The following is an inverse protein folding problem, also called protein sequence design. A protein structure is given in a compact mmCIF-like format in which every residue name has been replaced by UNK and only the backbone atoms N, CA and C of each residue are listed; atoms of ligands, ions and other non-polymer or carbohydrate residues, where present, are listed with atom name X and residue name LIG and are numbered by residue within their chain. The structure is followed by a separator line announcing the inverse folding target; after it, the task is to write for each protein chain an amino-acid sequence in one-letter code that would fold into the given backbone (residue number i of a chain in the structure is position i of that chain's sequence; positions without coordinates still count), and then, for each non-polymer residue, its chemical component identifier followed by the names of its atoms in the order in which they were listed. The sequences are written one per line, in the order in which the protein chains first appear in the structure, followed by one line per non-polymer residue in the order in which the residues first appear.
data_IF_821917798913
#
_entry.id   IF_821917798913
#
_cell.length_a   1.000
_cell.length_b   1.000
_cell.length_c   1.000
_cell.angle_alpha   90.00
_cell.angle_beta   90.00
_cell.angle_gamma   90.00
#
_symmetry.space_group_name_H-M   'P 1'
#
loop_
_entity.id
_entity.type
_entity.pdbx_description
1 polymer ?
#
# COMPACT_ATOMS: atom_id res chain seq x y z
N UNK A 1 -20.32 -2.40 9.82
CA UNK A 1 -20.36 -1.29 9.81
C UNK A 1 -20.00 0.12 9.20
N UNK A 2 -20.68 0.55 8.13
CA UNK A 2 -20.63 1.34 7.48
C UNK A 2 -19.68 2.49 8.06
N UNK A 3 -18.88 3.20 7.75
CA UNK A 3 -18.32 4.18 8.10
C UNK A 3 -19.08 5.11 7.96
N UNK A 4 -19.75 5.99 8.75
CA UNK A 4 -20.92 7.40 9.23
C UNK A 4 -20.11 8.35 8.26
N UNK A 5 -19.58 8.63 7.52
CA UNK A 5 -18.57 9.93 6.98
C UNK A 5 -17.93 9.07 5.75
N UNK A 6 -18.52 9.80 4.14
CA UNK A 6 -18.32 8.96 3.19
C UNK A 6 -16.60 9.23 2.90
N UNK A 7 -15.88 8.04 3.40
CA UNK A 7 -14.45 7.96 3.00
C UNK A 7 -14.36 8.10 1.55
N UNK A 8 -13.95 9.11 1.03
CA UNK A 8 -13.22 9.77 -0.15
C UNK A 8 -11.20 9.21 -0.48
N UNK A 9 -11.14 8.29 -1.07
CA UNK A 9 -10.18 7.64 -1.62
C UNK A 9 -10.17 8.25 -2.91
N UNK A 10 -8.59 8.58 -3.27
CA UNK A 10 -8.10 8.79 -4.67
C UNK A 10 -7.47 7.60 -4.65
N UNK A 11 -7.85 6.85 -6.43
CA UNK A 11 -7.51 5.51 -6.80
C UNK A 11 -6.64 5.35 -7.07
N UNK A 12 -5.29 4.98 -6.98
CA UNK A 12 -3.95 4.91 -7.80
C UNK A 12 -3.46 3.08 -8.44
N UNK A 13 -4.43 2.42 -8.24
CA UNK A 13 -4.15 1.53 -7.88
C UNK A 13 -4.71 0.33 -9.61
N UNK A 14 -3.87 -1.00 -10.07
CA UNK A 14 -4.56 -1.79 -10.67
C UNK A 14 -6.41 -1.84 -10.85
N UNK A 15 -6.92 -1.56 -12.00
CA UNK A 15 -8.35 -1.75 -12.04
C UNK A 15 -9.00 -2.89 -12.38
N UNK A 16 -10.09 -3.74 -12.28
CA UNK A 16 -10.40 -5.17 -12.21
C UNK A 16 -9.66 -5.44 -13.90
N UNK A 17 -9.27 -6.18 -13.84
CA UNK A 17 -9.63 -8.06 -12.74
C UNK A 17 -8.35 -8.22 -11.89
N UNK A 18 -7.88 -6.85 -12.06
CA UNK A 18 -6.51 -7.10 -10.68
C UNK A 18 -7.10 -7.30 -9.21
N UNK A 19 -6.40 -7.95 -8.20
CA UNK A 19 -6.65 -8.10 -7.18
C UNK A 19 -7.02 -6.80 -6.76
N UNK A 20 -5.88 -5.44 -6.69
CA UNK A 20 -6.31 -4.29 -5.95
C UNK A 20 -7.70 -3.71 -6.63
N UNK A 21 -7.84 -4.15 -7.55
CA UNK A 21 -9.47 -3.40 -8.20
C UNK A 21 -10.65 -4.06 -7.66
N UNK A 22 -10.50 -5.61 -7.55
CA UNK A 22 -11.56 -6.49 -6.93
C UNK A 22 -11.45 -5.71 -5.16
N UNK A 23 -10.47 -5.72 -4.42
CA UNK A 23 -10.69 -5.13 -3.29
C UNK A 23 -11.41 -3.68 -3.11
N UNK A 24 -10.88 -3.10 -4.11
CA UNK A 24 -11.67 -1.81 -4.52
C UNK A 24 -13.42 -1.73 -4.06
N UNK A 25 -13.51 -2.63 -5.04
CA UNK A 25 -15.00 -2.90 -5.29
C UNK A 25 -15.50 -3.73 -4.11
N UNK A 26 -14.87 -4.35 -3.43
CA UNK A 26 -15.48 -5.11 -2.05
C UNK A 26 -15.34 -4.06 -0.98
N UNK A 27 -14.69 -2.81 -1.13
CA UNK A 27 -14.39 -2.09 0.22
C UNK A 27 -15.64 -0.49 0.05
N UNK A 28 -15.89 -0.77 -1.04
CA UNK A 28 -16.78 0.34 -1.57
C UNK A 28 -18.63 -0.72 -1.11
N UNK A 29 -18.69 -2.17 -1.52
CA UNK A 29 -19.40 -2.57 -1.41
C UNK A 29 -19.77 -2.51 0.45
N UNK A 30 -18.84 -3.26 0.96
CA UNK A 30 -18.68 -3.51 2.77
C UNK A 30 -18.64 -2.20 3.37
N UNK A 31 -17.74 -1.24 3.14
CA UNK A 31 -17.31 -0.69 3.60
C UNK A 31 -18.06 1.12 3.95
N UNK A 32 -18.98 0.98 1.84
CA UNK A 32 -19.26 2.06 1.78
C UNK A 32 -17.76 3.55 1.35
N UNK A 33 -16.81 3.24 0.63
CA UNK A 33 -15.72 4.14 0.43
C UNK A 33 -16.04 4.33 -1.42
N UNK A 34 -16.09 5.27 -1.07
CA UNK A 34 -16.19 6.16 -2.48
C UNK A 34 -14.63 6.87 -2.99
N UNK A 35 -14.89 6.13 -4.32
CA UNK A 35 -13.75 6.49 -5.10
C UNK A 35 -13.45 7.54 -5.71
N UNK A 36 -12.14 8.39 -5.69
CA UNK A 36 -11.79 9.36 -7.16
C UNK A 36 -10.83 9.20 -8.02
N UNK A 37 -11.66 8.91 -9.41
CA UNK A 37 -12.67 9.01 -9.53
C UNK A 37 -13.91 7.72 -9.12
N UNK A 38 -15.06 7.75 -10.05
CA UNK A 38 -15.25 6.29 -9.61
C UNK A 38 -15.04 5.19 -10.26
N UNK A 39 -15.03 3.55 -9.40
CA UNK A 39 -14.62 2.73 -10.03
C UNK A 39 -15.12 2.36 -11.24
N UNK A 40 -16.18 2.72 -11.60
CA UNK A 40 -16.94 1.80 -13.36
C UNK A 40 -16.12 3.24 -14.38
N UNK A 41 -16.02 4.13 -13.78
CA UNK A 41 -15.67 5.34 -14.58
C UNK A 41 -14.11 4.89 -14.91
N UNK A 42 -13.42 4.70 -13.84
CA UNK A 42 -12.01 4.26 -13.96
C UNK A 42 -11.11 3.38 -14.39
N UNK A 43 -12.44 2.06 -15.12
CA UNK A 43 -12.01 0.88 -15.79
C UNK A 43 -11.46 1.23 -17.36
N UNK A 44 -12.50 2.65 -17.46
CA UNK A 44 -12.74 3.04 -19.21
C UNK A 44 -11.24 3.73 -19.19
N UNK A 45 -10.56 4.54 -18.04
CA UNK A 45 -9.27 5.12 -18.36
C UNK A 45 -8.41 4.68 -18.26
N UNK A 46 -6.75 5.43 -19.40
CA UNK A 46 -5.55 4.90 -18.44
C UNK A 46 -5.15 5.40 -17.23
N UNK A 47 -4.03 4.92 -17.10
CA UNK A 47 -3.79 5.23 -15.22
C UNK A 47 -3.40 7.24 -15.48
N UNK A 48 -2.83 7.30 -16.24
CA UNK A 48 -2.54 8.97 -16.10
C UNK A 48 -3.76 9.83 -15.93
N UNK A 49 -5.20 9.28 -17.49
CA UNK A 49 -6.16 10.07 -16.80
C UNK A 49 -6.98 9.92 -15.65
N UNK A 50 -6.85 8.46 -15.27
CA UNK A 50 -7.19 8.48 -13.63
C UNK A 50 -6.69 9.00 -12.74
N UNK A 51 -5.33 9.24 -12.52
CA UNK A 51 -5.00 10.21 -11.54
C UNK A 51 -4.89 11.36 -11.87
N UNK A 52 -5.13 12.45 -12.89
CA UNK A 52 -5.26 13.70 -13.52
C UNK A 52 -7.06 13.63 -13.19
N UNK A 53 -7.75 13.00 -13.25
CA UNK A 53 -9.32 13.05 -13.13
C UNK A 53 -9.50 12.99 -11.64
N UNK A 54 -9.60 12.10 -11.24
CA UNK A 54 -9.18 11.51 -9.45
C UNK A 54 -8.66 13.08 -8.71
N UNK A 55 -7.25 13.52 -9.65
CA UNK A 55 -6.86 14.53 -8.36
C UNK A 55 -8.17 16.04 -8.49
N UNK A 56 -8.61 16.41 -9.86
CA UNK A 56 -9.21 17.01 -9.93
C UNK A 56 -10.54 16.97 -9.22
N UNK A 57 -11.10 16.00 -9.08
CA UNK A 57 -12.08 15.62 -7.86
C UNK A 57 -11.87 15.98 -6.57
N UNK A 58 -10.61 15.28 -6.38
CA UNK A 58 -9.85 15.71 -4.81
C UNK A 58 -9.65 17.00 -4.59
N UNK A 59 -9.40 17.73 -5.66
CA UNK A 59 -9.48 19.22 -5.16
C UNK A 59 -11.13 19.80 -5.09
N UNK A 60 -11.67 19.69 -6.00
CA UNK A 60 -13.08 20.32 -5.83
C UNK A 60 -14.09 19.43 -4.61
N UNK A 61 -14.12 18.31 -4.08
CA UNK A 61 -14.64 17.62 -3.27
C UNK A 61 -13.89 17.36 -1.90
N UNK A 62 -12.82 17.02 -1.82
CA UNK A 62 -11.75 16.44 -1.06
C UNK A 62 -11.70 15.43 -0.90
N UNK A 63 -10.75 14.92 -0.25
CA UNK A 63 -10.34 13.45 -0.25
C UNK A 63 -9.98 13.14 1.14
N UNK A 64 -10.11 12.19 2.03
CA UNK A 64 -10.32 11.56 3.27
C UNK A 64 -8.63 10.45 3.24
N UNK A 65 -8.50 9.60 2.04
CA UNK A 65 -7.08 8.92 1.78
C UNK A 65 -6.73 8.30 0.67
N UNK A 66 -6.20 7.56 0.87
CA UNK A 66 -5.18 7.02 -0.76
C UNK A 66 -5.31 5.62 -1.08
N UNK A 67 -5.65 5.06 -1.81
CA UNK A 67 -5.71 3.41 -1.93
C UNK A 67 -4.77 3.45 -3.23
N UNK A 68 -3.28 3.48 -3.16
CA UNK A 68 -2.30 3.26 -4.57
C UNK A 68 -1.10 2.82 -4.12
N UNK A 69 -0.42 2.89 -4.93
CA UNK A 69 1.18 2.71 -4.46
C UNK A 69 2.15 3.28 -3.98
N UNK A 70 3.07 3.17 -3.06
CA UNK A 70 4.17 3.74 -2.61
C UNK A 70 4.59 5.25 -3.46
N UNK A 71 5.24 4.36 -4.50
CA UNK A 71 5.60 5.14 -5.32
C UNK A 71 4.87 6.54 -6.02
N UNK A 72 4.07 6.24 -6.45
CA UNK A 72 2.60 6.95 -6.90
C UNK A 72 2.25 8.41 -6.19
N UNK A 73 2.18 7.95 -4.81
CA UNK A 73 2.30 9.08 -3.40
C UNK A 73 3.62 9.90 -3.81
N UNK A 74 4.55 9.36 -3.80
CA UNK A 74 5.88 10.11 -4.16
C UNK A 74 5.72 11.02 -5.32
N UNK A 75 5.67 10.51 -6.61
CA UNK A 75 5.89 11.12 -7.54
C UNK A 75 5.34 12.13 -7.56
N UNK A 76 3.42 11.56 -7.17
CA UNK A 76 2.63 13.14 -7.56
C UNK A 76 3.46 13.90 -6.08
N UNK A 77 3.72 13.74 -4.85
CA UNK A 77 4.16 14.98 -4.43
C UNK A 77 5.72 15.72 -4.35
N UNK A 78 6.14 14.91 -5.34
CA UNK A 78 7.29 16.08 -5.95
C UNK A 78 7.31 16.39 -6.87
N UNK A 79 6.53 16.81 -7.86
CA UNK A 79 5.76 17.25 -8.75
C UNK A 79 4.50 18.58 -7.78
N UNK A 80 4.95 18.45 -6.95
CA UNK A 80 4.26 19.23 -5.74
C UNK A 80 4.94 20.42 -5.89
N UNK A 81 6.07 19.48 -5.03
CA UNK A 81 7.38 20.12 -4.23
C UNK A 81 8.69 20.97 -5.47
N UNK A 82 8.48 19.91 -7.00
CA UNK A 82 9.26 21.19 -7.31
C UNK A 82 8.92 22.22 -8.08
N UNK A 83 7.15 22.76 -8.14
CA UNK A 83 7.05 23.51 -8.63
C UNK A 83 6.52 23.55 -10.20
N UNK A 84 6.72 22.27 -10.53
CA UNK A 84 6.40 22.05 -11.72
C UNK A 84 4.47 21.63 -11.88
N UNK A 85 3.92 22.23 -11.09
CA UNK A 85 2.42 22.59 -11.49
C UNK A 85 1.83 22.91 -12.92
N UNK A 86 3.03 22.77 -13.78
CA UNK A 86 2.34 23.03 -15.38
C UNK A 86 1.69 21.87 -16.01
N UNK A 87 1.38 21.34 -15.15
CA UNK A 87 0.22 19.77 -15.25
C UNK A 87 -0.68 20.83 -15.04
N UNK A 88 -1.51 21.85 -16.68
CA UNK A 88 -2.63 21.94 -17.13
C UNK A 88 -3.56 22.52 -15.73
N UNK A 89 -2.88 23.31 -14.51
CA UNK A 89 -3.65 23.76 -13.69
C UNK A 89 -4.38 24.98 -13.94
N UNK A 90 -4.07 25.52 -15.28
CA UNK A 90 -4.88 26.85 -16.04
C UNK A 90 -5.97 26.71 -16.52
N UNK A 91 -6.55 25.08 -16.58
CA UNK A 91 -7.86 24.82 -17.30
C UNK A 91 -8.64 24.53 -15.44
N UNK A 92 -8.35 24.48 -14.62
CA UNK A 92 -9.27 23.98 -13.55
C UNK A 92 -10.27 24.82 -13.37
N UNK A 93 -11.35 24.14 -13.61
CA UNK A 93 -13.25 25.37 -13.12
C UNK A 93 -12.65 25.92 -12.15
N UNK A 94 -13.55 27.26 -12.85
CA UNK A 94 -13.58 28.28 -11.48
C UNK A 94 -14.47 28.35 -10.37
N UNK A 95 -13.87 26.79 -9.63
CA UNK A 95 -14.86 26.71 -8.38
C UNK A 95 -14.50 27.18 -6.98
N UNK A 96 -15.66 28.15 -6.71
CA UNK A 96 -15.04 28.23 -5.32
C UNK A 96 -14.11 27.97 -3.81
N UNK A 97 -14.64 26.54 -4.30
CA UNK A 97 -14.19 25.45 -3.00
C UNK A 97 -12.57 25.12 -3.26
N UNK A 98 -12.02 25.02 -5.10
CA UNK A 98 -10.77 24.54 -5.38
C UNK A 98 -10.19 26.05 -5.35
N UNK A 99 -10.39 27.16 -5.40
CA UNK A 99 -9.96 28.29 -5.23
C UNK A 99 -9.52 28.62 -3.31
N UNK A 100 -11.00 28.76 -2.74
CA UNK A 100 -9.94 28.32 -1.33
C UNK A 100 -9.32 27.29 -0.73
N UNK A 101 -9.33 25.93 -1.07
CA UNK A 101 -8.61 25.31 -1.01
C UNK A 101 -7.04 25.41 -1.20
N UNK A 102 -6.71 25.95 -2.46
CA UNK A 102 -5.44 26.58 -3.49
C UNK A 102 -4.62 27.60 -2.00
N UNK A 103 -5.86 28.28 -1.69
CA UNK A 103 -5.50 29.95 -0.97
C UNK A 103 -5.29 29.10 0.19
N UNK A 104 -5.93 28.47 1.26
CA UNK A 104 -5.33 27.92 2.32
C UNK A 104 -4.05 26.88 2.06
N UNK A 105 -3.57 26.35 1.19
CA UNK A 105 -2.73 25.72 0.62
C UNK A 105 -1.59 26.77 0.80
N UNK A 106 -1.22 27.45 -0.03
CA UNK A 106 -0.48 28.89 -0.27
C UNK A 106 -0.31 29.47 1.01
N UNK A 107 -1.05 29.51 1.65
CA UNK A 107 -1.14 30.58 2.86
C UNK A 107 -0.12 29.39 4.15
N UNK A 108 -0.66 28.48 4.05
CA UNK A 108 -0.10 27.06 5.11
C UNK A 108 1.53 26.99 4.13
N UNK A 109 1.38 26.55 3.08
CA UNK A 109 3.06 26.80 2.52
C UNK A 109 4.10 27.60 2.92
N UNK A 110 3.55 29.07 2.77
CA UNK A 110 4.05 30.29 2.57
C UNK A 110 4.60 30.57 4.37
N UNK A 111 3.77 30.28 4.99
CA UNK A 111 4.29 30.39 6.70
C UNK A 111 5.17 29.21 7.05
N UNK A 112 4.96 28.03 6.04
CA UNK A 112 6.14 27.14 6.47
C UNK A 112 7.42 27.34 5.48
N UNK A 113 7.69 28.44 4.58
CA UNK A 113 9.15 28.80 3.96
C UNK A 113 9.74 27.81 3.14
N UNK A 114 7.86 26.85 2.28
CA UNK A 114 8.64 25.91 1.52
C UNK A 114 7.32 25.84 0.42
N UNK A 115 8.00 25.64 -0.81
CA UNK A 115 6.70 24.90 -1.43
C UNK A 115 5.26 24.25 -1.14
N UNK A 116 4.79 24.44 -1.54
CA UNK A 116 3.35 23.93 -1.13
C UNK A 116 3.09 21.90 -1.78
N UNK A 117 2.97 21.64 -0.53
CA UNK A 117 3.14 20.09 -0.45
C UNK A 117 1.11 19.63 -0.62
N UNK A 118 0.97 18.17 -1.08
CA UNK A 118 -0.48 18.09 -0.75
C UNK A 118 -0.62 17.97 0.83
N UNK A 119 0.11 17.77 2.08
CA UNK A 119 -0.21 17.88 3.36
C UNK A 119 -1.05 19.02 3.36
N UNK A 120 -0.42 20.35 2.55
CA UNK A 120 -1.34 21.42 2.78
C UNK A 120 -2.67 21.57 2.11
N UNK A 121 -2.91 20.82 1.30
CA UNK A 121 -4.14 21.20 0.57
C UNK A 121 -5.31 19.87 1.10
N UNK A 122 -4.79 18.60 1.90
CA UNK A 122 -5.38 17.87 1.93
C UNK A 122 -4.90 16.83 3.43
N UNK A 123 -5.83 16.70 4.58
CA UNK A 123 -5.71 16.29 5.86
C UNK A 123 -6.14 14.66 5.70
N UNK A 124 -5.32 14.04 5.41
CA UNK A 124 -5.92 12.52 5.25
C UNK A 124 -5.49 11.81 6.71
N UNK A 125 -6.77 10.85 6.63
CA UNK A 125 -7.14 10.07 7.75
C UNK A 125 -6.25 8.63 7.71
N UNK A 126 -6.86 8.31 6.31
CA UNK A 126 -5.71 7.02 6.32
C UNK A 126 -4.96 7.01 4.17
N UNK A 127 -3.62 6.35 4.69
CA UNK A 127 -3.17 5.82 3.31
C UNK A 127 -2.76 4.50 3.72
N UNK A 128 -3.07 3.70 2.65
CA UNK A 128 -3.00 2.51 2.16
C UNK A 128 -1.84 2.37 1.62
N UNK A 129 -0.68 1.90 1.82
CA UNK A 129 0.07 1.42 1.07
C UNK A 129 0.46 -0.41 0.66
N UNK A 130 0.96 -0.44 -0.63
CA UNK A 130 1.30 -1.70 -1.00
C UNK A 130 2.42 -1.69 -2.12
N UNK A 131 3.30 -3.04 -2.22
CA UNK A 131 4.25 -2.82 -2.72
C UNK A 131 5.35 -2.78 -2.14
N UNK A 132 6.52 -3.61 -2.60
CA UNK A 132 7.95 -3.69 -1.97
C UNK A 132 8.78 -2.68 -1.65
N UNK A 133 8.29 -1.36 -2.03
CA UNK A 133 9.03 -0.31 -1.59
C UNK A 133 8.78 0.59 -1.19
N UNK A 134 7.37 0.06 -0.19
CA UNK A 134 6.68 1.00 0.75
C UNK A 134 7.91 1.11 2.13
N UNK A 135 8.21 0.64 2.73
CA UNK A 135 9.65 0.80 3.53
C UNK A 135 10.34 1.76 3.40
N UNK A 136 11.17 1.50 1.80
CA UNK A 136 11.64 2.86 1.84
C UNK A 136 11.31 4.02 1.53
N UNK A 137 9.62 4.15 1.08
CA UNK A 137 8.84 5.83 0.56
C UNK A 137 8.58 5.82 1.93
N UNK A 138 8.01 4.66 3.13
CA UNK A 138 7.70 5.51 3.94
C UNK A 138 7.81 7.21 4.74
N UNK A 139 8.88 7.50 5.05
CA UNK A 139 9.14 8.46 5.67
C UNK A 139 9.04 9.72 4.70
N UNK A 140 9.15 8.89 3.55
CA UNK A 140 9.18 10.59 1.89
C UNK A 140 7.74 11.18 1.95
N UNK A 141 7.16 9.83 1.93
CA UNK A 141 5.24 10.09 1.91
C UNK A 141 4.61 10.26 3.10
N UNK A 142 5.35 10.65 4.26
CA UNK A 142 5.00 10.98 5.74
C UNK A 142 5.36 13.04 5.28
N UNK A 143 6.46 12.88 4.82
CA UNK A 143 6.97 14.46 4.80
C UNK A 143 6.02 15.37 3.52
N UNK A 144 5.74 14.06 2.27
CA UNK A 144 5.00 15.30 1.37
C UNK A 144 3.14 15.15 1.90
N UNK A 145 3.03 14.10 2.26
CA UNK A 145 1.17 13.92 2.47
C UNK A 145 1.01 13.72 3.79
N UNK A 146 1.76 14.16 5.08
CA UNK A 146 1.53 14.28 6.79
C UNK A 146 0.87 13.20 7.17
N UNK A 147 0.64 11.88 6.49
CA UNK A 147 0.44 10.71 7.15
C UNK A 147 1.29 9.33 7.16
N UNK A 148 1.72 8.94 7.85
CA UNK A 148 2.56 7.54 7.56
C UNK A 148 1.64 6.50 6.82
N UNK A 149 2.02 5.90 5.44
CA UNK A 149 1.18 5.00 5.14
C UNK A 149 1.09 3.50 6.27
N UNK A 150 0.10 3.31 5.96
CA UNK A 150 -0.61 1.68 6.88
C UNK A 150 0.54 0.96 5.07
N UNK A 151 1.11 -0.03 5.92
CA UNK A 151 1.37 -1.15 5.05
C UNK A 151 0.85 -2.68 5.13
N UNK A 152 -0.18 -2.85 4.00
CA UNK A 152 -0.34 -4.33 3.44
C UNK A 152 0.95 -5.18 2.60
N UNK A 153 0.80 -6.16 3.19
CA UNK A 153 1.70 -7.13 2.41
C UNK A 153 0.53 -8.27 1.83
N UNK A 154 0.86 -8.47 0.33
CA UNK A 154 -0.15 -9.05 -0.47
C UNK A 154 0.22 -9.17 -1.99
N UNK A 155 -0.06 -10.43 -2.48
CA UNK A 155 0.24 -10.20 -4.14
C UNK A 155 -0.89 -11.14 -4.93
N UNK A 156 -0.83 -11.63 -6.30
CA UNK A 156 -1.82 -12.14 -6.99
C UNK A 156 -2.53 -13.30 -6.36
N UNK A 157 -1.08 -14.22 -6.09
CA UNK A 157 -0.92 -15.23 -5.64
C UNK A 157 -1.81 -15.72 -4.14
N UNK A 158 -1.81 -14.72 -3.23
CA UNK A 158 -2.30 -14.91 -1.54
C UNK A 158 -3.10 -13.70 -1.38
N UNK A 159 -3.18 -12.98 -2.42
CA UNK A 159 -4.49 -12.19 -2.05
C UNK A 159 -3.92 -11.11 -0.73
N UNK A 160 -4.29 -11.40 0.71
CA UNK A 160 -3.61 -10.44 1.92
C UNK A 160 -2.61 -11.75 2.69
N UNK A 161 -1.51 -11.11 2.93
CA UNK A 161 -1.41 -12.00 4.03
C UNK A 161 -1.22 -11.61 5.42
N UNK A 162 -0.51 -10.25 5.44
CA UNK A 162 -0.66 -9.73 6.32
C UNK A 162 -0.71 -8.06 6.76
N UNK A 163 -1.22 -7.16 7.48
CA UNK A 163 -0.95 -5.93 7.42
C UNK A 163 -0.36 -5.16 8.92
N UNK A 164 -0.37 -4.31 8.52
CA UNK A 164 -0.02 -3.33 9.97
C UNK A 164 -1.13 -2.85 10.74
N UNK A 165 -0.80 -3.08 11.90
CA UNK A 165 -1.98 -2.12 12.99
C UNK A 165 -1.39 -0.96 13.00
N UNK A 166 -2.55 -0.40 13.82
CA UNK A 166 -2.83 1.16 14.12
C UNK A 166 -1.45 1.87 15.04
N UNK A 167 -0.44 0.80 15.35
CA UNK A 167 1.26 1.35 15.71
C UNK A 167 2.39 1.60 15.00
N UNK A 168 1.96 1.06 13.20
CA UNK A 168 2.73 1.11 12.68
C UNK A 168 3.94 0.31 12.79
N UNK A 169 4.43 -0.54 13.20
CA UNK A 169 5.12 -1.09 13.74
C UNK A 169 5.29 -2.41 12.42
N UNK A 170 5.32 -3.21 13.39
CA UNK A 170 5.38 -5.12 12.04
C UNK A 170 4.10 -5.02 11.68
N UNK A 171 3.81 -6.31 10.84
CA UNK A 171 2.41 -7.01 9.82
C UNK A 171 2.15 -8.03 10.64
N UNK A 172 0.87 -8.18 10.67
CA UNK A 172 0.19 -9.41 11.42
C UNK A 172 -0.46 -10.19 10.23
N UNK A 173 -0.06 -11.77 10.42
CA UNK A 173 -0.87 -12.22 9.65
C UNK A 173 -2.30 -12.47 9.80
N UNK A 174 -2.41 -12.38 8.37
CA UNK A 174 -4.13 -13.91 8.67
C UNK A 174 -3.92 -14.76 7.80
N UNK A 175 -3.80 -16.02 9.24
CA UNK A 175 -3.81 -17.03 8.27
C UNK A 175 -4.81 -17.99 8.12
N UNK A 176 -6.21 -17.11 8.21
CA UNK A 176 -7.59 -17.94 7.81
C UNK A 176 -7.32 -17.80 6.28
N UNK A 177 -6.72 -16.93 5.31
CA UNK A 177 -6.74 -16.94 3.87
C UNK A 177 -5.68 -17.75 3.13
N UNK A 178 -4.65 -18.44 3.53
CA UNK A 178 -4.05 -19.06 3.10
C UNK A 178 -2.99 -20.55 4.30
N UNK A 179 -2.55 -21.36 3.93
CA UNK A 179 -1.73 -22.12 4.67
C UNK A 179 -0.38 -21.79 4.79
N UNK A 180 -0.02 -21.38 5.71
CA UNK A 180 1.25 -20.15 5.50
C UNK A 180 2.53 -21.64 6.14
N UNK A 181 3.46 -21.98 5.14
CA UNK A 181 4.84 -22.49 5.45
C UNK A 181 5.66 -21.76 5.34
N UNK A 182 6.81 -21.80 6.07
CA UNK A 182 8.33 -20.94 5.99
C UNK A 182 9.72 -22.05 5.71
N UNK A 183 10.09 -21.30 4.71
CA UNK A 183 11.49 -22.02 4.66
C UNK A 183 12.73 -20.92 4.97
N UNK A 184 13.04 -22.02 6.34
CA UNK A 184 14.50 -20.80 7.05
C UNK A 184 15.43 -20.64 6.19
N UNK A 185 15.78 -19.22 5.95
CA UNK A 185 16.94 -18.68 5.15
C UNK A 185 18.15 -19.47 4.78
N UNK A 186 18.65 -20.26 5.88
CA UNK A 186 20.16 -21.27 6.23
C UNK A 186 19.40 -22.57 5.04
N UNK A 187 18.21 -23.34 5.16
CA UNK A 187 17.45 -23.86 4.01
C UNK A 187 17.82 -23.58 2.47
N UNK A 188 16.50 -21.96 2.30
CA UNK A 188 17.24 -21.82 1.28
C UNK A 188 17.81 -21.74 0.42
N UNK A 189 19.43 -21.05 1.31
CA UNK A 189 20.91 -21.23 0.98
C UNK A 189 21.26 -22.80 0.34
N UNK A 190 20.91 -23.91 0.72
CA UNK A 190 20.96 -25.37 0.19
C UNK A 190 20.64 -25.36 -0.45
N UNK A 191 19.17 -24.66 -1.00
CA UNK A 191 18.74 -24.73 -2.47
C UNK A 191 19.39 -23.74 -3.38
N UNK A 192 19.55 -22.97 -3.55
CA UNK A 192 20.41 -21.92 -4.47
C UNK A 192 21.50 -22.97 -4.90
N UNK A 193 22.05 -23.18 -3.53
CA UNK A 193 23.76 -24.55 -4.12
C UNK A 193 23.22 -25.83 -4.81
N UNK A 194 21.98 -26.21 -4.64
CA UNK A 194 21.46 -26.92 -5.08
C UNK A 194 20.41 -27.04 -5.15
N UNK A 195 19.30 -26.87 -6.57
CA UNK A 195 18.05 -27.03 -6.75
C UNK A 195 17.40 -28.16 -7.05
N UNK A 196 18.09 -29.28 -7.06
CA UNK A 196 17.40 -30.45 -6.35
C UNK A 196 16.94 -30.74 -4.67
N UNK A 197 17.88 -29.93 -4.00
CA UNK A 197 17.15 -30.10 -2.89
C UNK A 197 15.90 -29.71 -2.62
N UNK A 198 15.46 -30.57 -1.15
CA UNK A 198 14.13 -30.37 -1.18
C UNK A 198 14.14 -29.71 0.07
N UNK A 199 13.89 -27.82 0.48
CA UNK A 199 14.19 -27.33 1.58
C UNK A 199 12.85 -28.22 2.46
N UNK A 200 13.47 -27.95 3.87
CA UNK A 200 12.39 -27.89 4.87
C UNK A 200 11.28 -26.62 5.45
N UNK A 201 10.59 -26.80 5.73
CA UNK A 201 9.69 -25.90 6.38
C UNK A 201 9.25 -26.11 7.31
N UNK A 202 8.84 -24.61 8.35
CA UNK A 202 8.37 -24.92 9.52
C UNK A 202 7.32 -24.34 9.64
N UNK A 203 6.02 -24.42 10.00
CA UNK A 203 4.99 -23.52 10.35
C UNK A 203 4.73 -22.05 11.49
N UNK A 204 3.68 -21.50 11.00
CA UNK A 204 3.66 -20.12 11.65
C UNK A 204 3.86 -20.01 13.15
N UNK A 205 3.46 -20.60 14.06
CA UNK A 205 3.85 -21.29 15.21
C UNK A 205 5.46 -22.07 15.50
N UNK A 206 6.12 -22.13 14.74
CA UNK A 206 7.14 -22.64 14.55
C UNK A 206 8.62 -21.51 14.51
N UNK A 207 7.84 -20.50 13.67
CA UNK A 207 8.77 -19.26 13.93
C UNK A 207 9.49 -18.55 14.40
N UNK A 208 10.67 -18.03 14.95
CA UNK A 208 11.42 -17.71 15.64
C UNK A 208 11.52 -15.96 15.59
N UNK A 209 11.71 -14.93 16.30
CA UNK A 209 12.44 -13.99 16.07
C UNK A 209 13.84 -13.10 15.74
N UNK A 210 13.64 -12.41 15.05
CA UNK A 210 14.90 -12.16 14.35
C UNK A 210 15.27 -12.78 12.98
N UNK A 211 14.91 -14.21 12.70
CA UNK A 211 15.05 -15.06 11.62
C UNK A 211 14.41 -14.78 10.21
N UNK A 212 14.61 -15.12 8.90
CA UNK A 212 14.08 -14.79 7.81
C UNK A 212 13.43 -16.12 7.22
N UNK A 213 12.88 -15.77 6.91
CA UNK A 213 11.71 -16.90 5.99
C UNK A 213 11.78 -16.73 4.89
N UNK A 214 11.47 -17.75 3.97
CA UNK A 214 11.04 -17.69 2.37
C UNK A 214 9.57 -18.04 2.69
N UNK A 215 8.40 -16.88 1.57
CA UNK A 215 7.44 -17.66 2.26
C UNK A 215 6.63 -18.84 0.93
N UNK A 216 6.21 -19.92 1.69
CA UNK A 216 5.44 -20.88 1.10
C UNK A 216 3.80 -21.00 1.67
N UNK A 217 3.20 -21.08 0.45
CA UNK A 217 1.45 -21.06 0.58
C UNK A 217 0.76 -22.17 -0.04
N UNK A 218 0.02 -22.70 0.73
CA UNK A 218 -1.24 -23.10 0.32
C UNK A 218 -2.19 -22.87 0.17
N UNK A 219 -3.34 -22.14 -0.77
CA UNK A 219 -4.52 -21.83 -0.26
C UNK A 219 -5.48 -22.13 -0.10
N UNK A 220 -6.33 -21.36 0.51
CA UNK A 220 -7.61 -21.88 0.98
C UNK A 220 -8.90 -21.24 0.07
N UNK A 221 -9.85 -21.46 0.56
CA UNK A 221 -11.15 -20.94 -0.38
C UNK A 221 -11.49 -21.90 -1.94
N UNK A 222 -10.61 -22.37 -2.25
CA UNK A 222 -10.72 -22.88 -3.23
C UNK A 222 -9.47 -22.29 -4.80
N UNK A 223 -8.60 -21.85 -3.95
CA UNK A 223 -7.16 -21.57 -4.57
C UNK A 223 -6.65 -22.76 -5.36
N UNK A 224 -5.86 -22.25 -5.95
CA UNK A 224 -4.96 -23.20 -6.69
C UNK A 224 -4.08 -23.76 -6.52
N UNK A 225 -3.05 -22.76 -5.91
CA UNK A 225 -1.76 -22.90 -5.42
C UNK A 225 -1.44 -23.94 -3.98
N UNK A 226 -0.77 -24.59 -3.94
CA UNK A 226 -0.77 -25.74 -3.28
C UNK A 226 1.31 -25.91 -2.93
N UNK A 227 1.71 -26.03 -1.68
CA UNK A 227 2.89 -25.75 -1.03
C UNK A 227 3.95 -24.68 -2.15
N UNK A 228 3.11 -23.60 -2.69
CA UNK A 228 3.30 -22.43 -3.82
C UNK A 228 4.99 -21.50 -3.18
N UNK A 229 5.76 -21.80 -3.83
CA UNK A 229 7.18 -20.87 -2.92
C UNK A 229 7.03 -19.85 -3.92
N UNK A 230 6.39 -18.31 -3.02
CA UNK A 230 6.14 -17.16 -3.26
C UNK A 230 7.47 -16.37 -4.06
N UNK A 231 8.33 -16.81 -3.55
CA UNK A 231 9.78 -16.13 -3.40
C UNK A 231 9.71 -14.64 -3.32
N UNK A 232 9.17 -14.65 -1.90
CA UNK A 232 9.48 -13.87 -0.44
C UNK A 232 10.06 -14.07 0.17
N UNK A 233 11.25 -13.19 0.92
CA UNK A 233 11.63 -12.90 2.31
C UNK A 233 10.90 -12.04 2.66
N UNK A 234 10.57 -12.73 4.28
CA UNK A 234 9.75 -12.09 4.83
C UNK A 234 10.95 -12.34 6.65
N UNK A 235 10.96 -11.01 7.58
CA UNK A 235 11.88 -11.17 8.81
C UNK A 235 10.63 -11.11 9.38
N UNK A 236 10.60 -12.52 10.59
CA UNK A 236 9.69 -12.16 12.11
C UNK A 236 10.21 -11.49 13.22
N UNK A 237 9.78 -10.32 13.28
CA UNK A 237 9.86 -9.32 14.00
C UNK A 237 10.25 -9.38 15.70
N UNK A 238 9.22 -10.06 15.81
CA UNK A 238 8.51 -10.78 17.45
C UNK A 238 7.80 -11.56 17.35
N UNK A 239 7.53 -12.34 18.06
CA UNK A 239 6.43 -13.20 18.52
C UNK A 239 5.03 -12.92 18.69
N UNK A 240 4.98 -12.10 19.50
CA UNK A 240 3.72 -11.13 19.62
C UNK A 240 3.76 -9.77 19.86
N UNK A 241 3.22 -9.03 19.57
CA UNK A 241 2.76 -7.61 19.55
C UNK A 241 2.24 -7.32 21.47
N UNK A 242 3.22 -7.02 22.11
CA UNK A 242 3.19 -6.50 23.67
C UNK A 242 1.93 -5.54 23.75
N UNK A 243 2.14 -3.58 22.69
CA UNK A 243 1.25 -3.15 22.85
C UNK A 243 -0.10 -3.53 22.88
N UNK A 244 -0.26 -3.97 21.92
CA UNK A 244 -1.56 -3.96 21.13
C UNK A 244 -1.97 -5.33 21.85
N UNK A 245 -1.17 -6.02 22.78
CA UNK A 245 -2.18 -7.48 23.38
C UNK A 245 -2.31 -8.59 21.72
N UNK A 246 -1.35 -8.78 20.85
CA UNK A 246 -2.01 -9.80 19.77
C UNK A 246 -0.92 -10.58 20.06
N UNK A 247 -1.25 -12.55 19.78
CA UNK A 247 -0.49 -13.28 20.12
C UNK A 247 -0.20 -14.11 18.78
N UNK A 248 0.10 -13.58 17.85
CA UNK A 248 0.50 -13.85 16.29
C UNK A 248 2.01 -13.24 16.07
N UNK A 249 2.46 -13.81 15.57
CA UNK A 249 3.97 -13.01 14.97
C UNK A 249 3.92 -12.03 14.34
N UNK A 250 4.94 -11.23 14.20
CA UNK A 250 5.18 -10.25 13.41
C UNK A 250 6.20 -10.20 12.64
N UNK A 251 5.68 -9.49 11.08
CA UNK A 251 6.43 -9.96 10.29
C UNK A 251 6.86 -8.22 9.19
N UNK A 252 7.88 -7.98 9.04
CA UNK A 252 7.76 -7.42 7.93
C UNK A 252 8.44 -8.12 6.63
N UNK A 253 8.57 -7.41 5.36
CA UNK A 253 9.27 -7.73 3.88
C UNK A 253 10.42 -7.18 4.25
N UNK A 254 11.44 -8.29 3.67
CA UNK A 254 12.87 -7.91 4.00
C UNK A 254 13.44 -8.02 2.03
N UNK A 255 12.97 -8.86 1.03
CA UNK A 255 13.75 -8.49 -0.05
C UNK A 255 12.92 -10.29 -0.72
N UNK A 256 13.36 -9.90 -1.91
CA UNK A 256 13.14 -11.02 -2.82
C UNK A 256 13.94 -12.17 -2.83
N UNK A 257 13.34 -13.02 -2.31
CA UNK A 257 14.36 -14.73 -2.72
C UNK A 257 15.32 -14.64 -3.84
N UNK A 258 15.37 -13.80 -4.75
CA UNK A 258 15.54 -14.02 -6.44
C UNK A 258 16.54 -13.01 -6.53
N UNK A 259 16.92 -12.16 -4.81
CA UNK A 259 17.55 -10.90 -5.41
C UNK A 259 16.94 -9.95 -6.39
N UNK A 260 16.01 -10.12 -6.96
CA UNK A 260 15.42 -9.04 -8.01
C UNK A 260 15.04 -7.26 -7.39
N UNK A 261 15.72 -6.40 -7.52
CA UNK A 261 15.79 -5.35 -7.48
C UNK A 261 14.43 -4.47 -8.85
N UNK A 262 13.87 -4.84 -7.95
CA UNK A 262 12.34 -3.76 -8.72
C UNK A 262 12.39 -1.84 -8.03
N UNK A 263 12.68 -1.21 -8.73
CA UNK A 263 13.00 0.27 -8.84
C UNK A 263 11.28 0.64 -8.98
N UNK A 264 10.78 -0.16 -9.21
CA UNK A 264 9.28 0.37 -9.55
C UNK A 264 9.02 1.36 -10.72
N UNK A 265 8.10 2.03 -10.84
CA UNK A 265 8.05 3.21 -12.16
C UNK A 265 8.90 4.20 -11.86
N UNK A 266 10.11 4.09 -12.14
CA UNK A 266 10.57 5.55 -12.09
C UNK A 266 10.22 6.32 -13.18
#
# INVERSE_FOLDING_TARGET
IPFKNGVKLLHAMAQTPFLTGTIAYKLKEELGFDFLPPLRESEEMSFEERVDKGFRLALSEGMTGFYGLAGVLVGIGEKFRQGSGNTKFSRLPSQPKILFRLAKGLIKSKLARRPMLPKDLWTLKVISSMGTDSTIYKERIKDLWGRVPLEVYGNSETTVIATQTWDYDGMVFFPNLNFLEFIPEKEHFKWQLNHSYQPKTVLLDEVEAGESYELVITNFHGGAMVRYRVGDMIRITALRNEKLNIDIPQMVFERRADDLIDLGFM
#
